data_IF_150969188006
#
_entry.id   IF_150969188006
#
_cell.length_a   1.000
_cell.length_b   1.000
_cell.length_c   1.000
_cell.angle_alpha   90.00
_cell.angle_beta   90.00
_cell.angle_gamma   90.00
#
_symmetry.space_group_name_H-M   'P 1'
#
loop_
_entity.id
_entity.type
_entity.pdbx_description
1 polymer ?
#
# COMPACT_ATOMS: atom_id res chain seq x y z
N UNK A 1 -7.81 -7.26 -0.12
CA UNK A 1 -8.28 -6.09 1.34
C UNK A 1 -7.35 -5.91 1.99
N UNK A 2 -5.71 -6.48 2.36
CA UNK A 2 -4.65 -5.55 2.82
C UNK A 2 -4.45 -4.28 2.27
N UNK A 3 -4.81 -3.75 1.31
CA UNK A 3 -4.63 -2.47 0.37
C UNK A 3 -5.56 -1.64 1.45
N UNK A 4 -6.81 -1.94 1.29
CA UNK A 4 -8.18 -1.21 2.03
C UNK A 4 -7.33 -0.82 3.52
N UNK A 5 -7.01 -2.03 4.03
CA UNK A 5 -6.96 -1.61 5.54
C UNK A 5 -5.79 -0.74 5.66
N UNK A 6 -4.59 -0.48 4.97
CA UNK A 6 -3.13 0.41 4.97
C UNK A 6 -3.53 1.45 4.67
N UNK A 7 -4.62 2.06 3.87
CA UNK A 7 -4.65 3.14 3.35
C UNK A 7 -5.02 4.49 4.36
N UNK A 8 -5.64 4.01 5.79
CA UNK A 8 -5.63 4.88 6.69
C UNK A 8 -4.27 4.87 7.56
N UNK A 9 -3.66 4.12 7.44
CA UNK A 9 -2.83 3.87 8.70
C UNK A 9 -1.52 4.75 8.53
N UNK A 10 -1.49 6.13 9.18
CA UNK A 10 -0.55 7.26 9.19
C UNK A 10 0.90 6.74 9.63
N UNK A 11 1.35 5.08 9.32
CA UNK A 11 2.85 5.08 9.96
C UNK A 11 3.54 5.26 8.10
N UNK A 12 4.44 5.94 9.05
CA UNK A 12 6.04 6.26 8.50
C UNK A 12 6.74 4.90 8.24
N UNK A 13 7.38 4.25 7.20
CA UNK A 13 7.97 3.46 6.71
C UNK A 13 8.56 2.90 7.77
N UNK A 14 9.81 3.11 8.86
CA UNK A 14 9.69 2.13 9.57
C UNK A 14 8.84 1.85 11.00
N UNK A 15 7.24 2.62 10.80
CA UNK A 15 6.91 1.69 11.64
C UNK A 15 5.65 0.53 10.78
N UNK A 16 5.94 0.56 9.42
CA UNK A 16 5.54 -0.73 8.48
C UNK A 16 6.23 -1.88 8.37
N UNK A 17 7.72 -1.25 8.57
CA UNK A 17 8.82 -2.73 8.38
C UNK A 17 8.79 -3.91 9.07
N UNK A 18 8.44 -3.36 10.83
CA UNK A 18 8.50 -4.44 12.07
C UNK A 18 7.10 -5.21 11.48
N UNK A 19 5.94 -4.59 11.11
CA UNK A 19 4.07 -4.93 10.47
C UNK A 19 4.48 -6.17 9.80
N UNK A 20 5.17 -5.55 8.67
CA UNK A 20 5.57 -6.49 7.46
C UNK A 20 6.18 -7.63 7.66
N UNK A 21 7.68 -7.54 8.54
CA UNK A 21 7.90 -9.15 9.10
C UNK A 21 6.85 -9.44 9.69
N UNK A 22 6.17 -9.38 10.61
CA UNK A 22 5.43 -9.91 11.45
C UNK A 22 4.27 -10.71 10.86
N UNK A 23 3.72 -9.80 9.22
CA UNK A 23 3.05 -10.54 8.15
C UNK A 23 3.30 -11.44 7.48
N UNK A 24 4.92 -11.38 7.28
CA UNK A 24 5.57 -12.74 6.53
C UNK A 24 5.78 -13.71 7.46
N UNK A 25 6.39 -13.43 9.05
CA UNK A 25 6.47 -14.13 9.39
C UNK A 25 4.92 -15.53 10.06
N UNK A 26 3.95 -14.55 9.73
CA UNK A 26 2.88 -15.37 9.68
C UNK A 26 2.05 -15.92 8.59
N UNK A 27 2.97 -16.37 7.46
CA UNK A 27 2.59 -16.91 6.10
C UNK A 27 2.03 -15.80 5.11
N UNK A 28 2.16 -14.75 5.40
CA UNK A 28 1.64 -13.32 4.33
C UNK A 28 2.41 -13.67 3.46
N UNK A 29 1.78 -13.37 1.97
CA UNK A 29 2.52 -13.90 0.77
C UNK A 29 3.32 -12.58 0.32
N UNK A 30 4.17 -12.70 -0.15
CA UNK A 30 5.11 -11.53 -0.32
C UNK A 30 4.47 -10.35 -1.01
N UNK A 31 3.53 -10.55 -1.80
CA UNK A 31 2.99 -9.73 -2.66
C UNK A 31 2.19 -8.50 -1.84
N UNK A 32 1.35 -9.33 -0.61
CA UNK A 32 0.86 -9.22 0.11
C UNK A 32 1.34 -7.65 1.09
N UNK A 33 2.73 -8.27 1.59
CA UNK A 33 3.36 -7.67 2.63
C UNK A 33 3.81 -5.95 2.03
N UNK A 34 4.70 -6.32 0.59
CA UNK A 34 5.08 -5.21 -0.18
C UNK A 34 3.57 -4.44 -0.56
N UNK A 35 2.32 -4.63 -0.86
CA UNK A 35 1.41 -4.04 -1.17
C UNK A 35 0.38 -3.30 -0.06
N UNK A 36 1.19 -3.81 1.14
CA UNK A 36 0.37 -3.11 2.34
C UNK A 36 1.38 -2.08 2.56
N UNK A 37 2.89 -2.02 2.36
CA UNK A 37 4.24 -1.17 2.73
C UNK A 37 3.67 0.07 1.83
N UNK A 38 3.39 -0.02 0.38
CA UNK A 38 3.08 0.65 -0.63
C UNK A 38 1.90 1.17 -0.21
N UNK A 39 1.04 0.81 -0.07
CA UNK A 39 -0.31 1.81 0.53
C UNK A 39 -0.10 2.47 1.41
N UNK A 40 0.57 2.03 2.44
CA UNK A 40 0.43 2.90 4.00
C UNK A 40 1.29 4.26 3.43
N UNK A 41 2.79 4.22 2.47
CA UNK A 41 3.19 5.11 2.04
C UNK A 41 2.72 6.19 1.25
N UNK A 42 1.82 5.36 0.25
CA UNK A 42 1.58 6.31 -0.73
C UNK A 42 0.38 7.16 -0.56
N UNK A 43 -0.88 6.29 0.33
CA UNK A 43 -2.15 7.02 0.59
C UNK A 43 -2.21 7.37 1.85
N UNK A 44 -0.98 7.94 2.34
CA UNK A 44 -0.78 8.12 3.78
C UNK A 44 -2.17 9.53 4.53
N UNK A 45 -2.91 9.41 5.32
CA UNK A 45 -4.13 9.76 5.63
C UNK A 45 -3.89 11.58 5.42
N UNK A 46 -3.27 11.65 6.06
CA UNK A 46 -2.44 13.10 6.06
C UNK A 46 -1.98 13.89 5.06
N UNK A 47 -1.02 13.03 3.82
CA UNK A 47 -0.50 13.54 2.80
C UNK A 47 -1.79 14.06 2.21
N UNK A 48 -3.15 12.99 2.25
CA UNK A 48 -3.73 13.40 1.34
C UNK A 48 -5.01 14.40 2.16
N UNK A 49 -5.13 14.67 3.41
CA UNK A 49 -5.78 15.45 3.51
C UNK A 49 -5.03 17.15 3.47
N UNK A 50 -3.43 16.72 3.50
CA UNK A 50 -2.60 18.51 3.07
C UNK A 50 -2.92 19.04 1.36
N UNK A 51 -2.97 17.22 0.60
CA UNK A 51 -3.11 17.38 -0.94
C UNK A 51 -4.51 17.85 -1.30
N UNK A 52 -5.78 17.53 -0.39
CA UNK A 52 -7.16 18.18 -0.41
C UNK A 52 -7.37 19.49 -0.51
N UNK A 53 -6.15 19.99 0.31
CA UNK A 53 -6.10 21.73 0.59
C UNK A 53 -5.45 22.21 -0.86
N UNK A 54 -4.65 21.56 -1.80
CA UNK A 54 -3.91 22.25 -2.77
C UNK A 54 -4.74 21.59 -4.15
N UNK A 55 -5.32 20.56 -4.05
CA UNK A 55 -5.92 19.61 -5.55
C UNK A 55 -7.07 19.79 -5.41
N UNK A 56 -7.98 19.96 -6.47
CA UNK A 56 -9.15 19.65 -6.66
C UNK A 56 -9.12 18.12 -6.37
N UNK A 57 -10.52 17.94 -5.34
CA UNK A 57 -11.23 16.66 -5.13
C UNK A 57 -11.43 15.67 -6.15
N UNK A 58 -11.89 16.17 -7.23
CA UNK A 58 -11.92 15.22 -8.37
C UNK A 58 -10.17 14.16 -8.92
N UNK A 59 -9.54 15.30 -8.90
CA UNK A 59 -8.18 14.56 -9.31
C UNK A 59 -7.61 13.93 -8.14
N UNK A 60 -7.81 14.09 -7.30
CA UNK A 60 -7.71 13.44 -5.60
C UNK A 60 -8.05 12.16 -5.76
N UNK A 61 -9.75 11.77 -6.22
CA UNK A 61 -9.84 10.95 -6.01
C UNK A 61 -9.56 9.84 -7.45
N UNK A 62 -8.79 10.43 -8.11
CA UNK A 62 -8.11 10.04 -9.61
C UNK A 62 -7.05 9.42 -9.12
N UNK A 63 -6.44 9.96 -8.39
CA UNK A 63 -4.92 9.77 -7.93
C UNK A 63 -4.92 8.33 -7.08
N UNK A 64 -5.75 8.84 -6.03
CA UNK A 64 -6.21 7.27 -5.10
C UNK A 64 -6.52 5.81 -5.84
N UNK A 65 -6.91 6.24 -6.57
CA UNK A 65 -8.07 5.28 -7.92
C UNK A 65 -6.46 4.64 -8.38
N UNK A 66 -5.45 5.09 -9.29
CA UNK A 66 -4.59 4.84 -10.18
C UNK A 66 -3.45 4.24 -9.21
N UNK A 67 -2.89 4.81 -8.37
CA UNK A 67 -2.11 4.17 -7.18
C UNK A 67 -2.53 3.02 -6.54
N UNK A 68 -4.15 2.90 -6.37
CA UNK A 68 -4.50 1.65 -5.95
C UNK A 68 -4.92 0.68 -6.82
N UNK A 69 -5.03 1.06 -8.06
CA UNK A 69 -4.97 -0.10 -9.31
C UNK A 69 -3.28 -0.51 -9.16
N UNK A 70 -2.72 0.56 -9.15
CA UNK A 70 -0.86 -0.07 -9.52
C UNK A 70 -0.34 -0.82 -8.47
N UNK A 71 -0.69 -0.46 -7.04
CA UNK A 71 -0.02 -1.28 -5.85
C UNK A 71 -1.41 -2.93 -6.26
N UNK A 72 -2.47 -2.62 -6.61
CA UNK A 72 -2.74 -4.42 -6.34
C UNK A 72 -2.66 -5.03 -8.01
N UNK A 73 -1.87 -4.61 -9.14
CA UNK A 73 -1.05 -4.84 -10.05
C UNK A 73 0.15 -5.66 -9.41
N UNK A 74 1.00 -4.62 -8.92
CA UNK A 74 2.40 -5.16 -8.68
C UNK A 74 2.41 -6.30 -7.21
N UNK A 75 1.63 -6.29 -6.11
CA UNK A 75 1.27 -6.82 -5.62
C UNK A 75 0.89 -8.70 -6.07
N UNK A 76 0.12 -8.54 -6.77
CA UNK A 76 -0.42 -9.97 -7.75
C UNK A 76 0.96 -10.40 -8.79
N UNK A 77 1.36 -9.43 -9.05
CA UNK A 77 2.63 -9.51 -9.88
C UNK A 77 3.81 -10.25 -9.00
N UNK A 78 4.10 -9.54 -7.79
CA UNK A 78 5.14 -10.42 -7.10
C UNK A 78 4.46 -11.36 -6.38
N UNK A 79 3.37 -11.80 -6.14
CA UNK A 79 2.66 -13.28 -5.70
C UNK A 79 2.88 -13.98 -6.66
N UNK A 80 2.86 -13.41 -7.82
CA UNK A 80 2.96 -14.76 -9.25
C UNK A 80 4.46 -15.31 -9.13
N UNK A 81 5.60 -13.98 -9.09
CA UNK A 81 6.72 -14.37 -9.33
C UNK A 81 7.39 -15.05 -7.97
N UNK A 82 6.68 -14.65 -7.03
CA UNK A 82 7.47 -14.91 -6.09
C UNK A 82 7.09 -16.57 -5.49
N UNK A 83 6.39 -17.51 -6.25
CA UNK A 83 6.75 -18.97 -6.78
C UNK A 83 7.41 -19.69 -7.49
N UNK A 84 8.55 -18.27 -8.07
CA UNK A 84 9.43 -18.89 -8.75
C UNK A 84 11.06 -18.47 -8.53
N UNK A 85 11.19 -17.34 -7.27
CA UNK A 85 12.30 -16.93 -7.08
C UNK A 85 12.45 -18.11 -5.61
N UNK A 86 11.31 -18.14 -4.57
CA UNK A 86 11.43 -19.75 -3.66
C UNK A 86 11.07 -20.88 -3.98
#
# INVERSE_FOLDING_TARGET
>A
LATIIGVPVYADIFGTIPIAEALLSKGAQLGVVLSFMMGVTTLSLPSLIMLSKAVKPKLLAFFIGVCAIGIIIVGYFFNAIASLII
#
